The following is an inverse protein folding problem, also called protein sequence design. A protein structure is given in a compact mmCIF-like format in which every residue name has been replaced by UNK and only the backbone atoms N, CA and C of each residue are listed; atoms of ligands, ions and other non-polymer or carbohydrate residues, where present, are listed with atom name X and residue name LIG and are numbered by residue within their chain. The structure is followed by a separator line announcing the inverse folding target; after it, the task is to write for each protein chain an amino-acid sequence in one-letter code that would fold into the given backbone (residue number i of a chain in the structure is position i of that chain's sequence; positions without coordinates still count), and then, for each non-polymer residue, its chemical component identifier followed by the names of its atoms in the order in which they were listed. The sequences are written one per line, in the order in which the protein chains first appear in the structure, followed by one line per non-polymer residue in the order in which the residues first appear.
data_IF_975519171409
#
_entry.id   IF_975519171409
#
_cell.length_a   1.000
_cell.length_b   1.000
_cell.length_c   1.000
_cell.angle_alpha   90.00
_cell.angle_beta   90.00
_cell.angle_gamma   90.00
#
_symmetry.space_group_name_H-M   'P 1'
#
loop_
_entity.id
_entity.type
_entity.pdbx_description
1 polymer ?
#
# COMPACT_ATOMS: atom_id res chain seq x y z
N UNK A 1 16.36 -4.14 -25.27
CA UNK A 1 16.16 -4.87 -23.98
C UNK A 1 14.53 -4.49 -23.59
N UNK A 2 13.68 -5.04 -23.45
CA UNK A 2 12.74 -4.56 -22.25
C UNK A 2 12.70 -4.10 -21.09
N UNK A 3 12.69 -2.62 -20.76
CA UNK A 3 12.68 -1.82 -19.48
C UNK A 3 11.66 -3.05 -18.33
N UNK A 4 12.67 -3.27 -16.81
CA UNK A 4 12.03 -4.13 -16.23
C UNK A 4 11.13 -3.28 -15.46
N UNK A 5 10.06 -3.19 -15.26
CA UNK A 5 8.90 -2.03 -14.39
C UNK A 5 8.19 -2.95 -13.86
N UNK A 6 8.09 -2.89 -12.26
CA UNK A 6 7.25 -3.02 -11.41
C UNK A 6 6.48 -1.90 -10.31
N UNK A 7 5.38 -2.47 -9.96
CA UNK A 7 4.48 -1.70 -9.48
C UNK A 7 3.58 -2.03 -8.40
N UNK A 8 4.31 -1.59 -7.18
CA UNK A 8 2.96 -1.89 -5.99
C UNK A 8 1.93 -0.99 -5.91
N UNK A 9 0.48 -1.59 -6.09
CA UNK A 9 -0.54 -0.42 -5.94
C UNK A 9 -1.16 -1.41 -4.67
N UNK A 10 -1.81 -0.42 -3.27
CA UNK A 10 -1.85 -0.38 -2.34
C UNK A 10 -3.15 0.09 -1.76
N UNK A 11 -4.24 -0.85 -1.66
CA UNK A 11 -5.84 0.20 -1.18
C UNK A 11 -6.59 -0.33 -0.28
N UNK A 12 -6.46 0.47 0.89
CA UNK A 12 -6.89 -0.10 2.28
C UNK A 12 -8.58 0.70 2.66
N UNK A 13 -9.34 -0.36 2.19
CA UNK A 13 -10.53 0.27 3.12
C UNK A 13 -10.75 -0.22 4.02
N UNK A 14 -10.29 -1.28 4.81
CA UNK A 14 -10.70 -1.78 6.14
C UNK A 14 -9.64 -1.24 7.14
N UNK A 15 -10.40 -0.81 8.39
CA UNK A 15 -9.44 -0.15 9.45
C UNK A 15 -10.93 -0.56 10.74
N UNK A 16 -10.46 -2.08 11.02
CA UNK A 16 -11.33 -2.37 12.36
C UNK A 16 -10.52 -1.83 13.94
N UNK A 17 -9.32 -1.13 13.73
CA UNK A 17 -8.69 -0.93 14.79
C UNK A 17 -8.90 0.41 15.20
N UNK A 18 -9.11 1.26 13.88
CA UNK A 18 -8.75 3.04 14.09
C UNK A 18 -10.29 3.11 14.25
N UNK A 19 -10.71 2.92 15.89
CA UNK A 19 -12.07 3.67 15.54
C UNK A 19 -12.58 5.07 16.10
N UNK A 20 -13.73 5.81 15.91
CA UNK A 20 -14.08 6.77 16.17
C UNK A 20 -13.86 6.78 17.67
N UNK A 21 -13.67 8.30 18.44
CA UNK A 21 -13.66 8.38 19.74
C UNK A 21 -14.34 8.63 20.62
N UNK A 22 -15.94 9.15 19.33
CA UNK A 22 -17.22 9.27 19.96
C UNK A 22 -17.75 7.73 19.47
N UNK A 23 -18.31 7.71 18.64
CA UNK A 23 -18.96 6.85 18.00
C UNK A 23 -18.73 5.09 18.24
N UNK A 24 -17.28 5.18 18.86
CA UNK A 24 -16.64 3.68 18.77
C UNK A 24 -16.20 2.63 17.10
N UNK A 25 -17.08 3.12 16.26
CA UNK A 25 -17.28 2.82 15.48
C UNK A 25 -15.85 2.92 14.19
N UNK A 26 -16.02 1.64 13.72
CA UNK A 26 -14.61 1.78 12.81
C UNK A 26 -14.30 2.96 12.06
N UNK A 27 -12.99 3.64 11.61
CA UNK A 27 -12.75 4.70 10.47
C UNK A 27 -12.57 4.32 9.16
N UNK A 28 -13.24 2.95 8.65
CA UNK A 28 -13.95 2.50 7.05
C UNK A 28 -13.56 3.71 6.03
N UNK A 29 -13.16 3.62 5.16
CA UNK A 29 -13.21 3.98 3.45
C UNK A 29 -13.53 3.17 2.60
N UNK A 30 -14.59 3.83 1.42
CA UNK A 30 -15.07 3.42 0.80
C UNK A 30 -14.65 2.90 -0.78
N UNK A 31 -13.29 3.88 -1.17
CA UNK A 31 -12.81 4.13 -2.14
C UNK A 31 -11.29 3.57 -2.46
N UNK A 32 -10.66 3.54 -1.59
CA UNK A 32 -9.14 3.44 -1.89
C UNK A 32 -9.02 1.86 -2.28
N UNK A 33 -9.42 0.71 -2.43
CA UNK A 33 -9.42 -0.25 -2.84
C UNK A 33 -9.95 -0.21 -4.63
N UNK A 34 -10.94 0.54 -4.68
CA UNK A 34 -11.17 0.40 -6.05
C UNK A 34 -10.32 1.92 -7.03
N UNK A 35 -10.27 2.45 -5.88
CA UNK A 35 -8.79 3.56 -6.59
C UNK A 35 -7.48 2.91 -7.16
N UNK A 36 -7.03 1.96 -6.42
CA UNK A 36 -6.15 1.25 -6.29
C UNK A 36 -5.88 0.66 -7.78
N UNK A 37 -7.06 -0.08 -7.70
CA UNK A 37 -7.78 -1.03 -9.03
C UNK A 37 -7.57 -1.01 -10.27
N UNK A 38 -8.18 0.57 -10.30
CA UNK A 38 -7.79 1.19 -11.92
C UNK A 38 -6.70 1.53 -12.12
N UNK A 39 -6.13 1.86 -11.04
CA UNK A 39 -4.43 2.51 -11.05
C UNK A 39 -3.86 1.03 -11.99
N UNK A 40 -4.40 0.07 -10.88
CA UNK A 40 -3.88 -1.50 -11.70
C UNK A 40 -3.64 -1.67 -13.06
N UNK A 41 -5.30 -1.38 -13.58
CA UNK A 41 -5.36 -2.18 -14.82
C UNK A 41 -4.58 -1.31 -15.74
N UNK A 42 -4.47 0.33 -15.65
CA UNK A 42 -4.06 1.67 -16.14
C UNK A 42 -2.39 0.72 -16.27
N UNK A 43 -1.38 0.86 -15.22
CA UNK A 43 -0.17 0.14 -15.38
C UNK A 43 -0.48 -1.02 -16.06
N UNK A 44 -0.74 -2.15 -15.71
CA UNK A 44 -1.12 -3.25 -16.45
C UNK A 44 -1.21 -3.00 -18.21
N UNK A 45 -2.36 -2.94 -18.37
CA UNK A 45 -2.75 -2.55 -19.54
C UNK A 45 -1.63 -1.29 -20.71
N UNK A 46 -1.39 -0.37 -20.17
CA UNK A 46 -0.70 0.66 -20.97
C UNK A 46 0.51 1.01 -20.32
N UNK A 47 0.94 0.82 -19.01
CA UNK A 47 2.13 0.82 -18.80
C UNK A 47 3.23 0.19 -18.78
N UNK A 48 3.32 -1.34 -19.25
CA UNK A 48 3.63 -2.25 -19.32
C UNK A 48 4.39 -2.59 -18.00
N UNK A 49 4.08 -2.26 -16.81
CA UNK A 49 4.23 -2.86 -15.81
C UNK A 49 3.59 -4.44 -15.12
N UNK A 50 4.50 -4.47 -14.88
CA UNK A 50 4.02 -6.31 -13.47
C UNK A 50 3.95 -5.53 -12.51
N UNK A 51 2.45 -5.46 -12.33
CA UNK A 51 1.64 -4.89 -10.98
C UNK A 51 1.10 -6.19 -9.92
N UNK A 52 1.92 -5.90 -8.51
CA UNK A 52 1.10 -6.16 -7.24
C UNK A 52 0.83 -5.32 -6.35
N UNK A 53 -0.39 -6.49 -6.08
CA UNK A 53 -1.97 -5.74 -5.46
C UNK A 53 -2.12 -5.96 -3.80
N UNK A 54 -2.44 -4.72 -2.90
CA UNK A 54 -2.62 -4.77 -1.79
C UNK A 54 -3.82 -4.32 -1.03
N UNK A 55 -4.28 -5.12 -0.49
CA UNK A 55 -4.59 -6.40 -0.10
C UNK A 55 -5.11 -7.26 -1.41
N UNK A 56 -4.60 -8.17 -2.13
CA UNK A 56 -4.64 -9.13 -2.83
C UNK A 56 -5.91 -10.58 -2.58
N UNK A 57 -6.64 -10.15 -3.97
CA UNK A 57 -7.63 -10.80 -3.86
C UNK A 57 -8.00 -11.92 -4.96
N UNK A 58 -8.72 -12.75 -5.73
CA UNK A 58 -8.68 -13.42 -6.67
C UNK A 58 -10.39 -13.36 -6.57
N UNK A 59 -11.29 -13.12 -7.71
CA UNK A 59 -12.56 -12.84 -7.89
C UNK A 59 -12.56 -14.77 -7.96
N UNK A 60 -14.00 -15.14 -8.27
CA UNK A 60 -14.02 -17.13 -8.89
C UNK A 60 -13.92 -16.96 -10.20
N UNK A 61 -13.70 -15.56 -10.91
CA UNK A 61 -13.63 -15.90 -12.35
C UNK A 61 -12.10 -15.81 -12.43
N UNK A 62 -11.04 -15.96 -11.46
CA UNK A 62 -9.51 -16.14 -11.13
C UNK A 62 -9.26 -14.79 -11.91
N UNK A 63 -9.66 -13.55 -12.09
CA UNK A 63 -9.87 -12.29 -12.30
C UNK A 63 -8.77 -11.35 -10.77
N UNK A 64 -7.29 -11.41 -10.66
CA UNK A 64 -6.60 -10.81 -9.50
C UNK A 64 -6.97 -9.30 -9.16
N UNK A 65 -7.10 -8.80 -8.40
CA UNK A 65 -7.98 -7.28 -7.93
C UNK A 65 -7.38 -7.57 -5.96
N UNK A 66 -7.80 -5.81 -6.09
CA UNK A 66 -7.26 -5.41 -4.39
C UNK A 66 -8.69 -5.41 -3.68
N UNK A 67 -8.42 -6.03 -3.19
CA UNK A 67 -10.01 -6.45 -1.69
C UNK A 67 -10.14 -5.34 -1.09
N UNK A 68 -11.79 -4.88 -1.42
CA UNK A 68 -12.11 -4.01 -0.54
C UNK A 68 -12.62 -4.47 0.68
N UNK A 69 -12.65 -5.59 1.03
CA UNK A 69 -13.48 -6.40 2.05
C UNK A 69 -12.97 -7.44 2.20
N UNK A 70 -11.59 -7.18 2.98
CA UNK A 70 -10.90 -8.38 3.42
C UNK A 70 -11.22 -8.86 5.32
N UNK A 71 -10.90 -10.41 4.45
CA UNK A 71 -11.00 -11.14 5.88
C UNK A 71 -10.40 -11.08 6.92
N UNK A 72 -10.44 -11.23 8.57
CA UNK A 72 -9.60 -10.57 9.07
C UNK A 72 -8.12 -10.57 9.50
N UNK A 73 -7.70 -12.12 8.34
CA UNK A 73 -6.81 -12.98 8.73
C UNK A 73 -5.84 -11.94 7.53
N UNK A 74 -6.78 -11.63 6.34
CA UNK A 74 -6.14 -11.30 5.37
C UNK A 74 -5.87 -8.98 5.34
N UNK A 75 -6.62 -8.61 6.78
CA UNK A 75 -6.24 -7.27 6.85
C UNK A 75 -4.61 -7.10 6.50
N UNK A 76 -4.38 -5.76 5.90
CA UNK A 76 -3.36 -5.31 5.72
C UNK A 76 -2.67 -4.77 6.98
N UNK A 77 -1.45 -5.69 7.26
CA UNK A 77 -0.45 -5.33 8.55
C UNK A 77 0.64 -4.57 8.44
N UNK A 78 0.75 -3.94 8.81
CA UNK A 78 1.99 -2.64 8.74
C UNK A 78 3.73 -3.76 8.57
N UNK A 79 3.53 -4.73 8.52
CA UNK A 79 4.71 -5.83 8.69
C UNK A 79 4.83 -6.56 7.05
N UNK A 80 3.46 -6.74 6.24
CA UNK A 80 3.19 -7.03 5.24
C UNK A 80 3.52 -5.56 4.08
N UNK A 81 2.88 -4.27 4.71
CA UNK A 81 3.01 -3.44 3.56
C UNK A 81 4.53 -2.62 3.80
N UNK A 82 4.99 -2.89 4.47
CA UNK A 82 6.54 -2.88 4.57
C UNK A 82 7.52 -3.64 3.89
N UNK A 83 6.96 -4.87 4.27
CA UNK A 83 7.24 -5.86 3.37
C UNK A 83 7.57 -6.11 1.92
N UNK A 84 5.64 -5.53 1.02
CA UNK A 84 5.75 -5.18 0.04
C UNK A 84 6.59 -4.15 -0.97
N UNK A 85 6.69 -2.92 -0.25
CA UNK A 85 7.49 -2.12 0.02
C UNK A 85 8.67 -1.82 -0.44
N UNK A 86 9.58 -3.19 0.79
CA UNK A 86 11.07 -3.42 0.71
C UNK A 86 11.25 -4.31 -0.64
N UNK A 87 10.31 -5.27 -1.11
CA UNK A 87 10.59 -6.14 -2.04
C UNK A 87 10.61 -5.24 -3.89
N UNK A 88 9.46 -3.97 -3.68
CA UNK A 88 8.97 -3.46 -4.42
C UNK A 88 10.57 -2.47 -5.19
N UNK A 89 11.58 -2.04 -4.06
CA UNK A 89 12.66 -1.02 -4.16
C UNK A 89 13.70 -1.67 -4.04
N UNK A 90 13.69 -2.99 -3.20
CA UNK A 90 15.26 -3.65 -2.55
C UNK A 90 15.09 -4.99 -2.79
N UNK A 91 14.12 -5.96 -4.05
CA UNK A 91 14.33 -7.18 -3.96
C UNK A 91 15.34 -8.05 -3.89
N UNK A 92 15.00 -9.26 -3.25
CA UNK A 92 16.56 -9.91 -2.58
C UNK A 92 16.97 -10.32 -4.43
N UNK A 93 18.20 -10.35 -4.03
CA UNK A 93 19.00 -10.63 -5.69
C UNK A 93 19.44 -9.20 -6.10
N UNK A 94 19.74 -9.22 -7.92
CA UNK A 94 20.28 -8.06 -8.52
C UNK A 94 19.14 -7.90 -9.47
N UNK A 95 17.64 -7.75 -9.47
CA UNK A 95 16.42 -7.69 -10.03
C UNK A 95 16.40 -6.79 -9.82
N UNK A 96 16.82 -5.68 -9.13
CA UNK A 96 16.17 -3.96 -8.86
C UNK A 96 15.68 -3.73 -10.73
N UNK A 97 13.74 -2.94 -10.85
CA UNK A 97 13.41 -2.73 -11.51
C UNK A 97 14.17 -1.72 -12.07
N UNK A 98 13.91 -1.03 -13.34
CA UNK A 98 14.63 0.19 -13.75
C UNK A 98 13.50 1.39 -13.15
N UNK A 99 12.30 0.57 -13.23
CA UNK A 99 11.17 1.72 -12.41
C UNK A 99 10.34 0.88 -11.53
N UNK A 100 10.45 1.67 -10.10
CA UNK A 100 9.48 0.90 -9.55
C UNK A 100 8.54 2.14 -9.30
N UNK A 101 6.84 1.88 -9.12
CA UNK A 101 6.04 3.09 -8.61
C UNK A 101 5.43 2.08 -7.22
N UNK A 102 5.03 2.74 -6.53
CA UNK A 102 4.36 2.79 -5.54
C UNK A 102 2.99 3.88 -5.19
N UNK A 103 1.76 3.15 -5.75
CA UNK A 103 0.17 3.96 -5.55
C UNK A 103 -0.13 3.25 -4.17
N UNK A 104 -0.23 4.37 -3.26
CA UNK A 104 -1.06 3.74 -1.83
C UNK A 104 -2.25 4.53 -1.85
N UNK A 105 -3.22 4.20 -1.99
CA UNK A 105 -4.38 4.69 -1.17
C UNK A 105 -5.25 4.31 0.39
N UNK A 106 -5.38 5.55 1.03
CA UNK A 106 -5.81 4.60 2.65
C UNK A 106 -5.74 5.61 3.41
N UNK A 107 -6.01 5.88 4.57
CA UNK A 107 -5.45 6.75 5.78
C UNK A 107 -4.49 7.20 5.77
N UNK A 108 -4.16 8.28 5.83
CA UNK A 108 -2.52 8.83 6.34
C UNK A 108 -2.54 8.89 7.80
N UNK A 109 -1.19 9.01 8.48
CA UNK A 109 -1.11 9.25 10.08
C UNK A 109 -0.43 10.57 9.93
N UNK A 110 -0.83 11.69 10.79
CA UNK A 110 -0.24 12.86 10.99
C UNK A 110 -0.14 12.43 12.59
N UNK A 111 1.67 12.23 12.46
CA UNK A 111 2.36 12.46 13.93
C UNK A 111 2.39 13.95 14.01
N UNK A 112 2.53 14.62 15.25
CA UNK A 112 3.49 15.38 15.87
C UNK A 112 4.60 15.59 16.52
N UNK A 113 5.50 15.95 15.44
CA UNK A 113 7.30 15.48 16.15
C UNK A 113 7.48 17.01 16.84
N UNK A 114 7.30 17.03 17.84
CA UNK A 114 7.79 17.81 19.23
C UNK A 114 9.12 18.50 18.46
N UNK A 115 9.44 19.60 18.43
CA UNK A 115 10.75 20.19 17.94
C UNK A 115 11.35 19.97 19.26
N UNK A 116 12.43 19.54 19.11
CA UNK A 116 13.69 19.00 19.94
C UNK A 116 15.16 19.64 19.61
N UNK A 117 14.86 21.09 20.41
CA UNK A 117 16.18 21.72 20.31
C UNK A 117 17.48 21.03 21.22
N UNK A 118 17.71 20.02 20.64
CA UNK A 118 19.72 19.68 21.18
C UNK A 118 20.27 21.18 20.62
N UNK A 119 20.03 21.85 22.50
CA UNK A 119 20.89 22.50 22.31
C UNK A 119 22.52 22.02 22.84
N UNK A 120 23.54 22.19 22.11
CA UNK A 120 24.92 21.63 22.57
C UNK A 120 25.24 22.75 23.48
N UNK A 121 25.66 22.10 24.93
CA UNK A 121 26.43 22.31 25.85
C UNK A 121 27.73 22.62 24.99
N UNK A 122 28.64 23.72 24.62
CA UNK A 122 29.66 24.13 24.10
C UNK A 122 30.46 24.31 25.44
N UNK A 123 31.46 23.97 25.65
CA UNK A 123 32.45 23.58 27.22
C UNK A 123 32.83 25.19 26.62
#
# INVERSE_FOLDING_TARGET
MSEHREALVVGINRYPLLKDATTKKPKHLEKPAADAEAIAQILEQYGNFKVHRLPDVYSSEGRRGVDPNPQSQNLVKATALEAAIADLFNPPGSSVPDTALLFFAGRGFNQFKPFSRTVGADD
#
